data_IF_280562564798
#
_entry.id   IF_280562564798
#
_cell.length_a   1.000
_cell.length_b   1.000
_cell.length_c   1.000
_cell.angle_alpha   90.00
_cell.angle_beta   90.00
_cell.angle_gamma   90.00
#
_symmetry.space_group_name_H-M   'P 1'
#
loop_
_entity.id
_entity.type
_entity.pdbx_description
1 polymer ?
#
# COMPACT_ATOMS: atom_id res chain seq x y z
N UNK A 1 -47.83 -19.14 6.33
CA UNK A 1 -46.84 -18.32 7.52
C UNK A 1 -45.65 -17.59 6.87
N UNK A 2 -45.88 -16.14 7.22
CA UNK A 2 -44.70 -15.18 6.66
C UNK A 2 -43.13 -15.87 6.61
N UNK A 3 -42.55 -15.52 5.68
CA UNK A 3 -41.19 -16.08 5.17
C UNK A 3 -40.35 -14.42 5.58
N UNK A 4 -39.44 -14.78 6.81
CA UNK A 4 -38.96 -13.95 7.01
C UNK A 4 -37.00 -14.33 6.28
N UNK A 5 -36.49 -13.56 5.81
CA UNK A 5 -35.57 -13.55 4.70
C UNK A 5 -34.24 -12.62 5.17
N UNK A 6 -32.95 -12.86 4.95
CA UNK A 6 -31.98 -11.97 5.85
C UNK A 6 -30.73 -12.39 4.47
N UNK A 7 -30.23 -11.43 4.02
CA UNK A 7 -28.64 -11.52 3.47
C UNK A 7 -27.92 -10.46 3.30
N UNK A 8 -26.55 -10.60 3.90
CA UNK A 8 -25.34 -9.72 4.47
C UNK A 8 -24.43 -9.37 3.24
N UNK A 9 -24.09 -8.28 3.26
CA UNK A 9 -22.90 -8.29 2.37
C UNK A 9 -21.67 -7.68 2.97
N UNK A 10 -20.60 -7.89 2.95
CA UNK A 10 -19.22 -7.46 3.91
C UNK A 10 -18.71 -6.68 2.79
N UNK A 11 -19.20 -6.04 1.92
CA UNK A 11 -18.11 -4.98 0.98
C UNK A 11 -18.46 -3.55 0.66
N UNK A 12 -17.01 -2.98 0.67
CA UNK A 12 -17.41 -1.43 -0.46
C UNK A 12 -17.94 -1.19 -0.89
N UNK A 13 -18.81 -0.47 -0.83
CA UNK A 13 -20.18 0.13 -1.66
C UNK A 13 -19.59 1.89 -2.76
N UNK A 14 -20.66 2.12 -3.36
CA UNK A 14 -20.62 3.39 -3.51
C UNK A 14 -22.22 3.17 -4.49
N UNK A 15 -22.34 3.83 -3.46
CA UNK A 15 -24.32 4.70 -3.95
C UNK A 15 -24.52 5.80 -4.73
N UNK A 16 -24.61 6.14 -6.10
CA UNK A 16 -25.11 7.19 -6.66
C UNK A 16 -27.05 7.72 -6.79
N UNK A 17 -27.56 8.59 -6.78
CA UNK A 17 -28.63 8.91 -6.92
C UNK A 17 -29.44 8.04 -7.81
N UNK A 18 -28.66 7.78 -8.77
CA UNK A 18 -29.32 6.80 -9.96
C UNK A 18 -29.23 5.71 -9.53
N UNK A 19 -28.41 5.11 -9.23
CA UNK A 19 -28.30 3.22 -8.61
C UNK A 19 -29.71 3.15 -7.03
N UNK A 20 -29.79 4.08 -6.53
CA UNK A 20 -30.55 4.40 -5.27
C UNK A 20 -31.77 4.36 -5.97
N UNK A 21 -32.22 4.89 -7.00
CA UNK A 21 -33.51 5.21 -7.88
C UNK A 21 -33.61 3.94 -8.73
N UNK A 22 -33.04 3.25 -9.43
CA UNK A 22 -33.29 1.77 -9.59
C UNK A 22 -33.11 0.93 -8.70
N UNK A 23 -32.60 0.85 -7.40
CA UNK A 23 -32.77 -0.31 -6.29
C UNK A 23 -34.25 0.08 -5.72
N UNK A 24 -34.47 1.22 -5.50
CA UNK A 24 -36.06 1.64 -5.19
C UNK A 24 -37.14 1.14 -5.75
N UNK A 25 -37.01 1.41 -7.71
CA UNK A 25 -37.94 0.78 -8.36
C UNK A 25 -37.97 -0.27 -8.73
N UNK A 26 -37.03 -1.01 -8.77
CA UNK A 26 -37.45 -2.91 -8.95
C UNK A 26 -37.48 -3.17 -7.49
N UNK A 27 -37.54 -2.64 -6.05
CA UNK A 27 -38.20 -3.25 -4.74
C UNK A 27 -39.24 -2.69 -4.93
N UNK A 28 -40.11 -1.55 -5.46
CA UNK A 28 -41.48 -0.96 -5.61
C UNK A 28 -42.13 -2.00 -6.43
N UNK A 29 -41.74 -2.30 -7.88
CA UNK A 29 -42.37 -2.60 -8.68
C UNK A 29 -42.80 -4.53 -8.35
N UNK A 30 -41.48 -5.10 -7.20
CA UNK A 30 -42.07 -6.69 -6.45
C UNK A 30 -42.99 -6.06 -5.22
N UNK A 31 -42.83 -4.94 -4.93
CA UNK A 31 -44.07 -5.12 -3.09
C UNK A 31 -45.40 -5.04 -4.29
N UNK A 32 -45.43 -4.13 -5.09
CA UNK A 32 -46.79 -4.16 -5.58
C UNK A 32 -47.67 -3.09 -5.24
N UNK A 33 -48.80 -2.71 -5.91
CA UNK A 33 -49.92 -1.81 -5.28
C UNK A 33 -49.22 -0.09 -4.68
N UNK A 34 -49.59 0.23 -3.64
CA UNK A 34 -49.08 1.26 -3.03
C UNK A 34 -48.71 1.30 -1.86
N UNK A 35 -47.40 1.61 -2.12
CA UNK A 35 -45.64 1.33 -1.58
C UNK A 35 -45.97 2.39 -0.20
N UNK A 36 -45.64 2.33 0.77
CA UNK A 36 -45.01 3.10 1.82
C UNK A 36 -43.61 2.92 1.97
N UNK A 37 -43.27 4.01 1.53
CA UNK A 37 -41.68 4.38 1.56
C UNK A 37 -41.26 5.16 3.40
N UNK A 38 -40.22 4.95 3.45
CA UNK A 38 -39.57 5.53 4.80
C UNK A 38 -38.13 5.32 4.77
N UNK A 39 -37.69 6.45 4.77
CA UNK A 39 -36.17 6.83 4.55
C UNK A 39 -35.27 6.63 6.00
N UNK A 40 -34.16 6.26 6.32
CA UNK A 40 -33.80 7.23 8.03
C UNK A 40 -32.11 6.86 7.18
N UNK A 41 -31.38 8.06 7.84
CA UNK A 41 -30.23 8.71 7.60
C UNK A 41 -29.68 8.91 8.82
N UNK A 42 -28.46 8.26 8.83
CA UNK A 42 -27.79 8.17 10.33
C UNK A 42 -26.38 9.37 9.90
N UNK A 43 -26.21 10.84 10.06
CA UNK A 43 -25.13 11.58 9.60
C UNK A 43 -23.80 10.96 11.10
N UNK A 44 -22.53 11.84 10.30
CA UNK A 44 -21.55 11.71 11.29
C UNK A 44 -21.68 12.19 12.77
N UNK A 45 -22.01 13.49 12.74
CA UNK A 45 -22.84 13.67 14.10
C UNK A 45 -23.81 13.19 15.19
N UNK A 46 -24.02 11.85 14.67
CA UNK A 46 -24.90 10.71 15.52
C UNK A 46 -26.42 11.05 15.30
N UNK A 47 -26.67 12.31 14.22
CA UNK A 47 -27.90 12.40 14.07
C UNK A 47 -28.35 11.71 13.25
N UNK A 48 -29.96 11.27 13.46
CA UNK A 48 -30.53 10.41 12.47
C UNK A 48 -31.68 10.95 12.04
N UNK A 49 -32.09 11.00 10.87
CA UNK A 49 -33.09 11.87 10.57
C UNK A 49 -33.89 11.00 9.51
N UNK A 50 -35.20 11.16 9.70
CA UNK A 50 -36.35 10.23 9.26
C UNK A 50 -36.55 11.16 7.47
N UNK A 51 -37.04 10.69 6.18
CA UNK A 51 -37.26 11.65 4.99
C UNK A 51 -38.41 10.09 4.62
N UNK A 52 -39.36 11.01 4.09
CA UNK A 52 -40.63 10.67 3.91
C UNK A 52 -40.62 10.06 2.34
N UNK A 53 -39.77 10.68 1.31
CA UNK A 53 -38.88 10.80 -0.02
C UNK A 53 -37.85 10.41 -0.16
N UNK A 54 -37.22 9.89 -1.10
CA UNK A 54 -35.80 9.21 -1.67
C UNK A 54 -35.05 10.92 -2.27
N UNK A 55 -36.02 11.47 -2.63
CA UNK A 55 -35.67 13.11 -3.09
C UNK A 55 -34.86 13.96 -1.98
N UNK A 56 -35.57 13.98 -0.90
CA UNK A 56 -35.28 14.64 0.23
C UNK A 56 -34.20 13.87 0.39
N UNK A 57 -33.44 12.56 0.32
CA UNK A 57 -32.19 11.88 0.56
C UNK A 57 -30.99 11.97 -0.44
N UNK A 58 -31.40 12.24 -1.68
CA UNK A 58 -30.87 13.11 -2.24
C UNK A 58 -30.10 14.57 -2.32
N UNK A 59 -31.51 15.02 -2.04
CA UNK A 59 -31.44 16.94 -1.63
C UNK A 59 -30.73 17.06 -0.57
N UNK A 60 -30.49 15.87 0.59
CA UNK A 60 -29.95 15.96 1.84
C UNK A 60 -28.28 16.39 1.66
N UNK A 61 -27.91 17.55 2.64
CA UNK A 61 -26.57 18.08 2.68
C UNK A 61 -25.38 16.62 3.24
N UNK A 62 -24.73 16.07 2.04
CA UNK A 62 -23.86 15.36 2.15
C UNK A 62 -22.48 15.68 2.15
N UNK A 63 -22.27 17.15 2.97
CA UNK A 63 -20.65 18.05 3.58
C UNK A 63 -20.18 17.20 4.36
N UNK A 64 -18.40 17.30 4.05
CA UNK A 64 -17.99 16.57 5.18
C UNK A 64 -17.96 16.57 6.43
N UNK A 65 -18.66 17.70 7.08
CA UNK A 65 -19.19 18.07 8.06
C UNK A 65 -20.43 17.04 8.75
N UNK A 66 -21.11 16.61 7.55
CA UNK A 66 -22.35 15.78 7.76
C UNK A 66 -22.75 15.09 6.91
N UNK A 67 -21.39 14.01 7.20
CA UNK A 67 -21.41 13.06 6.26
C UNK A 67 -22.48 12.10 6.51
N UNK A 68 -22.91 11.38 5.12
CA UNK A 68 -23.73 10.30 5.58
C UNK A 68 -23.02 8.97 6.00
N UNK A 69 -23.06 8.13 7.01
CA UNK A 69 -22.92 7.18 7.23
C UNK A 69 -23.34 5.76 7.35
N UNK A 70 -25.00 6.08 7.49
CA UNK A 70 -25.89 5.10 7.70
C UNK A 70 -27.11 5.21 6.25
N UNK A 71 -27.33 4.76 5.84
CA UNK A 71 -28.85 4.71 5.02
C UNK A 71 -29.92 3.55 4.98
N UNK A 72 -31.04 3.59 5.45
CA UNK A 72 -31.62 2.38 6.01
C UNK A 72 -33.44 3.22 4.94
N UNK A 73 -33.50 1.68 4.31
CA UNK A 73 -34.53 1.82 3.52
C UNK A 73 -35.48 1.24 3.64
N UNK A 74 -36.74 1.58 4.30
CA UNK A 74 -37.69 0.53 4.52
C UNK A 74 -38.92 0.82 3.53
N UNK A 75 -39.12 -0.61 2.64
CA UNK A 75 -40.50 -0.49 1.96
C UNK A 75 -42.01 -1.28 2.17
N UNK A 76 -42.88 -0.61 2.06
CA UNK A 76 -44.20 -1.46 2.51
C UNK A 76 -45.09 -1.71 1.85
N UNK A 77 -45.65 -2.83 1.15
CA UNK A 77 -46.44 -3.03 0.43
C UNK A 77 -47.80 -4.37 0.35
N UNK A 78 -47.91 -4.06 -0.08
CA UNK A 78 -49.38 -5.28 0.30
C UNK A 78 -49.16 -6.92 0.67
N UNK A 79 -47.90 -6.85 -0.62
CA UNK A 79 -47.02 -8.47 -0.72
C UNK A 79 -46.13 -8.70 0.44
N UNK A 80 -45.35 -7.54 1.60
CA UNK A 80 -44.58 -7.66 2.26
C UNK A 80 -43.71 -6.63 2.24
N UNK A 81 -43.02 -6.48 3.38
CA UNK A 81 -41.52 -5.36 3.51
C UNK A 81 -40.23 -5.77 3.28
N UNK A 82 -39.90 -4.41 2.24
CA UNK A 82 -38.04 -5.12 2.02
C UNK A 82 -37.54 -3.83 2.54
N UNK A 83 -36.43 -4.44 3.88
CA UNK A 83 -35.72 -3.25 4.18
C UNK A 83 -33.97 -3.29 4.10
N UNK A 84 -33.69 -2.52 3.64
CA UNK A 84 -32.28 -2.42 3.12
C UNK A 84 -31.56 -1.16 4.04
N UNK A 85 -30.65 -1.83 4.70
CA UNK A 85 -29.91 -1.10 5.51
C UNK A 85 -28.45 -0.99 5.08
N UNK A 86 -27.88 0.38 4.93
CA UNK A 86 -26.23 0.73 4.06
C UNK A 86 -25.35 1.13 5.10
N UNK A 87 -24.65 0.98 6.23
CA UNK A 87 -23.43 0.94 6.72
C UNK A 87 -22.19 1.37 6.21
N UNK A 88 -21.76 2.52 6.47
CA UNK A 88 -20.86 2.64 6.14
C UNK A 88 -19.63 3.41 7.41
N UNK A 89 -19.81 3.00 8.84
CA UNK A 89 -19.17 3.83 9.79
C UNK A 89 -17.81 2.78 10.06
N UNK A 90 -17.68 1.17 10.13
CA UNK A 90 -16.05 1.13 10.62
C UNK A 90 -16.25 -0.29 9.46
N UNK A 91 -16.93 -1.53 9.24
CA UNK A 91 -17.09 -2.08 8.50
C UNK A 91 -18.45 -1.99 6.82
N UNK A 92 -18.30 -1.59 5.79
CA UNK A 92 -19.19 -1.39 4.93
C UNK A 92 -20.01 -2.81 4.82
N UNK A 93 -20.82 -2.62 5.48
CA UNK A 93 -22.48 -3.85 5.47
C UNK A 93 -23.48 -3.17 5.03
N UNK A 94 -23.71 -4.19 3.75
CA UNK A 94 -25.03 -4.04 3.26
C UNK A 94 -26.17 -5.49 3.59
N UNK A 95 -27.61 -4.60 4.79
CA UNK A 95 -28.13 -6.16 5.01
C UNK A 95 -29.52 -5.39 4.24
N UNK A 96 -30.22 -6.70 3.40
CA UNK A 96 -31.30 -6.83 2.73
C UNK A 96 -31.87 -7.95 4.02
N UNK A 97 -33.40 -6.95 4.52
CA UNK A 97 -34.13 -8.37 5.27
C UNK A 97 -36.01 -8.06 4.33
N UNK A 98 -35.92 -9.40 3.68
CA UNK A 98 -37.41 -9.44 3.14
C UNK A 98 -38.44 -10.11 4.21
N UNK A 99 -39.60 -9.51 4.32
CA UNK A 99 -40.46 -9.98 4.76
C UNK A 99 -41.71 -10.59 4.07
N UNK A 100 -42.41 -11.61 3.80
CA UNK A 100 -43.35 -11.74 2.73
C UNK A 100 -44.39 -12.72 3.34
N UNK A 101 -45.42 -12.80 2.95
CA UNK A 101 -46.60 -13.63 3.33
C UNK A 101 -46.30 -14.72 2.63
N UNK A 102 -45.71 -15.11 1.15
CA UNK A 102 -44.92 -16.37 0.66
C UNK A 102 -43.65 -16.60 0.59
N UNK A 103 -43.31 -17.85 0.79
CA UNK A 103 -41.73 -17.90 0.82
C UNK A 103 -41.31 -17.51 -0.73
N UNK A 104 -41.77 -17.90 -1.53
CA UNK A 104 -41.31 -17.86 -3.52
C UNK A 104 -41.61 -16.93 -3.23
N UNK A 105 -42.44 -15.22 -3.19
CA UNK A 105 -42.33 -14.58 -3.43
C UNK A 105 -41.13 -13.66 -2.69
N UNK A 106 -40.88 -13.93 -1.50
CA UNK A 106 -40.16 -13.46 -0.78
C UNK A 106 -38.73 -13.55 -0.89
N UNK A 107 -38.00 -14.90 -1.89
CA UNK A 107 -36.96 -15.48 -2.36
C UNK A 107 -36.83 -14.80 -3.60
N UNK A 108 -37.96 -14.37 -4.37
CA UNK A 108 -37.77 -13.69 -5.95
C UNK A 108 -37.37 -12.27 -5.39
N UNK A 109 -38.27 -11.43 -4.48
CA UNK A 109 -37.70 -10.19 -4.11
C UNK A 109 -36.51 -10.07 -3.50
N UNK A 110 -35.95 -10.92 -2.68
CA UNK A 110 -34.65 -11.16 -2.26
C UNK A 110 -33.48 -11.07 -3.56
N UNK A 111 -33.69 -12.27 -4.30
CA UNK A 111 -33.15 -12.21 -5.24
C UNK A 111 -32.78 -11.09 -6.64
N UNK A 112 -34.21 -10.24 -6.37
CA UNK A 112 -33.71 -8.98 -7.29
C UNK A 112 -33.05 -8.09 -6.67
N UNK A 113 -33.74 -7.95 -5.28
CA UNK A 113 -32.75 -7.15 -4.77
C UNK A 113 -31.56 -7.43 -4.41
N UNK A 114 -31.01 -8.27 -4.32
CA UNK A 114 -29.34 -8.91 -4.60
C UNK A 114 -28.95 -8.09 -5.28
N UNK A 115 -29.62 -9.13 -6.90
CA UNK A 115 -28.36 -8.21 -8.15
C UNK A 115 -28.61 -6.66 -8.21
N UNK A 116 -29.70 -6.09 -7.43
CA UNK A 116 -28.94 -4.23 -7.55
C UNK A 116 -27.97 -4.44 -6.79
N UNK A 117 -28.11 -4.73 -5.67
CA UNK A 117 -26.97 -4.38 -3.91
C UNK A 117 -25.35 -4.80 -4.91
N UNK A 118 -25.34 -6.05 -5.48
CA UNK A 118 -24.59 -6.61 -6.51
C UNK A 118 -23.69 -5.50 -7.24
N UNK A 119 -24.45 -4.48 -8.06
CA UNK A 119 -24.28 -3.46 -8.57
C UNK A 119 -23.96 -1.77 -7.98
N UNK A 120 -23.91 -2.02 -6.65
CA UNK A 120 -23.25 -0.90 -5.80
C UNK A 120 -22.27 -1.33 -5.26
N UNK A 121 -21.91 -2.65 -5.32
CA UNK A 121 -20.71 -3.57 -4.13
C UNK A 121 -19.29 -2.72 -5.11
N UNK A 122 -18.15 -1.95 -4.62
CA UNK A 122 -16.92 -2.04 -5.34
C UNK A 122 -16.29 -3.32 -5.61
N UNK A 123 -15.85 -3.64 -7.29
CA UNK A 123 -14.96 -4.72 -7.89
C UNK A 123 -13.65 -4.39 -7.61
N UNK A 124 -12.97 -3.55 -6.75
CA UNK A 124 -11.50 -2.96 -6.88
C UNK A 124 -11.25 -3.93 -5.43
N UNK A 125 -10.57 -4.90 -5.40
CA UNK A 125 -9.75 -6.19 -4.65
C UNK A 125 -9.51 -5.27 -3.77
N UNK A 126 -8.49 -4.44 -4.11
CA UNK A 126 -8.00 -3.34 -2.79
C UNK A 126 -8.69 -2.70 -1.75
N UNK A 127 -10.03 -1.99 -2.14
CA UNK A 127 -11.20 -1.55 -1.62
C UNK A 127 -11.63 -2.80 -0.81
N UNK A 128 -11.91 -4.04 -1.14
CA UNK A 128 -12.28 -5.30 0.27
C UNK A 128 -11.39 -5.92 0.88
N UNK A 129 -9.96 -5.55 1.15
CA UNK A 129 -8.76 -5.37 1.93
C UNK A 129 -9.79 -5.33 3.14
N UNK A 130 -9.79 -6.35 4.79
CA UNK A 130 -10.11 -5.90 5.46
C UNK A 130 -9.01 -4.98 6.29
N UNK A 131 -9.59 -4.28 7.31
CA UNK A 131 -9.14 -3.25 8.31
C UNK A 131 -7.56 -4.21 8.99
N UNK A 132 -7.90 -5.18 9.31
CA UNK A 132 -6.64 -5.90 9.94
C UNK A 132 -5.49 -6.99 8.98
N UNK A 133 -6.19 -6.92 7.97
CA UNK A 133 -4.66 -6.85 6.67
C UNK A 133 -4.53 -5.85 5.88
N UNK A 134 -5.13 -4.66 6.00
CA UNK A 134 -4.62 -3.38 5.40
C UNK A 134 -3.40 -2.65 6.57
N UNK A 135 -3.68 -3.49 7.89
CA UNK A 135 -2.51 -3.35 8.55
C UNK A 135 -1.20 -4.13 8.15
N UNK A 136 -1.81 -5.31 7.91
CA UNK A 136 -0.90 -6.71 7.81
C UNK A 136 0.04 -6.32 6.48
N UNK A 137 -0.90 -6.05 5.06
CA UNK A 137 -0.34 -5.39 3.87
C UNK A 137 0.53 -4.33 3.67
N UNK A 138 0.30 -3.09 4.83
CA UNK A 138 1.23 -1.95 5.35
C UNK A 138 2.71 -2.35 5.52
N UNK A 139 2.24 -3.87 6.63
CA UNK A 139 3.21 -4.23 7.61
C UNK A 139 4.33 -5.04 6.57
N UNK A 140 3.60 -5.29 5.38
CA UNK A 140 4.17 -7.21 4.93
C UNK A 140 4.90 -5.73 3.40
N UNK A 141 4.70 -4.70 2.88
CA UNK A 141 5.78 -4.43 1.96
C UNK A 141 6.01 -3.13 2.62
N UNK A 142 6.06 -2.58 4.02
CA UNK A 142 7.30 -1.93 4.71
C UNK A 142 8.19 -3.03 5.24
N UNK A 143 7.75 -4.15 5.51
CA UNK A 143 9.06 -5.39 5.71
C UNK A 143 9.59 -6.08 4.24
N UNK A 144 8.97 -5.98 3.16
CA UNK A 144 9.72 -5.74 1.99
C UNK A 144 10.34 -4.75 1.48
N UNK A 145 10.32 -3.68 1.90
CA UNK A 145 10.81 -2.16 1.99
C UNK A 145 12.25 -2.41 2.70
N UNK A 146 11.40 -2.94 3.86
CA UNK A 146 13.24 -3.15 5.07
C UNK A 146 14.01 -4.55 5.08
N UNK A 147 13.41 -5.21 4.04
CA UNK A 147 13.74 -6.87 3.64
C UNK A 147 15.17 -6.33 2.44
N UNK A 148 14.60 -5.54 1.47
CA UNK A 148 15.18 -5.60 0.59
C UNK A 148 16.32 -4.38 0.63
N UNK A 149 15.96 -3.19 1.94
CA UNK A 149 17.00 -2.46 2.29
C UNK A 149 17.99 -3.41 2.97
N UNK A 150 17.59 -4.08 3.54
CA UNK A 150 18.39 -4.66 4.37
C UNK A 150 19.36 -6.15 3.69
N UNK A 151 18.89 -6.42 2.76
CA UNK A 151 19.54 -7.43 1.38
C UNK A 151 20.88 -6.25 0.92
N UNK A 152 20.29 -5.01 0.32
CA UNK A 152 21.08 -3.76 -0.35
C UNK A 152 22.44 -3.52 0.58
N UNK A 153 21.76 -3.09 1.63
CA UNK A 153 22.78 -3.39 2.89
C UNK A 153 23.79 -4.05 3.01
N UNK A 154 23.35 -5.49 2.82
CA UNK A 154 23.91 -6.77 3.74
C UNK A 154 25.23 -7.10 2.14
N UNK A 155 24.49 -6.95 0.89
CA UNK A 155 25.16 -7.25 -0.35
C UNK A 155 26.50 -5.94 -0.74
N UNK A 156 26.43 -4.70 -0.10
CA UNK A 156 27.53 -3.98 0.00
C UNK A 156 28.52 -4.44 1.73
N UNK A 157 27.76 -4.69 2.34
CA UNK A 157 29.11 -4.77 3.63
C UNK A 157 29.43 -6.49 3.54
N UNK A 158 29.03 -7.69 1.88
CA UNK A 158 30.25 -7.92 1.23
C UNK A 158 31.34 -8.08 1.27
N UNK A 159 32.87 -7.51 2.30
CA UNK A 159 33.91 -7.24 1.66
C UNK A 159 33.94 -7.80 0.00
N UNK A 160 33.70 -6.92 -0.66
CA UNK A 160 34.45 -7.52 -2.52
C UNK A 160 35.72 -7.61 -2.34
N UNK A 161 36.20 -8.74 -2.60
CA UNK A 161 37.47 -9.23 -2.29
C UNK A 161 38.43 -7.93 -2.75
N UNK A 162 38.45 -7.28 -3.78
CA UNK A 162 38.88 -5.93 -3.63
C UNK A 162 39.58 -5.35 -2.24
N UNK A 163 39.60 -5.46 -1.55
CA UNK A 163 40.48 -4.82 -0.24
C UNK A 163 41.79 -5.95 0.42
N UNK A 164 41.42 -6.96 -0.57
CA UNK A 164 42.73 -8.19 -0.54
C UNK A 164 44.26 -7.60 -1.46
N UNK A 165 43.23 -7.20 -2.35
CA UNK A 165 44.34 -6.87 -3.59
C UNK A 165 45.18 -5.29 -2.79
N UNK A 166 44.86 -4.48 -2.21
CA UNK A 166 45.66 -3.31 -1.13
C UNK A 166 46.22 -4.12 -0.21
N UNK A 167 46.15 -5.00 0.69
CA UNK A 167 46.98 -5.67 1.64
C UNK A 167 48.02 -5.84 0.39
N UNK A 168 47.87 -7.01 -0.69
CA UNK A 168 49.20 -7.24 -1.44
C UNK A 168 49.93 -6.25 -2.13
N UNK A 169 49.37 -5.19 -1.99
CA UNK A 169 49.88 -3.97 -2.61
C UNK A 169 50.80 -3.11 -1.91
N UNK A 170 50.72 -3.55 -0.25
CA UNK A 170 51.24 -2.82 0.65
C UNK A 170 52.63 -3.84 1.17
N UNK A 171 52.44 -5.25 0.98
CA UNK A 171 52.98 -6.35 1.67
C UNK A 171 54.04 -6.88 0.80
N UNK A 172 54.13 -6.37 -0.15
CA UNK A 172 55.98 -6.09 -0.81
C UNK A 172 56.78 -4.63 -0.58
N UNK A 173 58.20 -5.39 0.00
CA UNK A 173 58.98 -4.59 -0.79
C UNK A 173 58.77 -3.14 -1.98
N UNK A 174 59.06 -2.14 -1.66
CA UNK A 174 58.54 -1.54 -3.31
C UNK A 174 59.77 -1.74 -3.89
N UNK A 175 59.51 -1.34 -5.13
CA UNK A 175 61.00 -1.45 -6.21
C UNK A 175 61.93 -1.05 -6.11
N UNK A 176 62.19 -0.12 -5.27
CA UNK A 176 63.13 0.56 -4.85
C UNK A 176 64.44 -0.23 -3.59
N UNK A 177 63.43 -0.87 -2.47
CA UNK A 177 63.91 -1.79 -1.82
C UNK A 177 64.03 -3.42 -2.50
N UNK A 178 63.63 -3.54 -3.83
CA UNK A 178 63.79 -5.07 -4.06
C UNK A 178 65.60 -4.58 -4.54
N UNK A 179 65.74 -3.20 -5.20
CA UNK A 179 66.63 -2.79 -5.65
C UNK A 179 68.16 -2.80 -4.49
N UNK A 180 67.78 -2.43 -3.56
CA UNK A 180 68.51 -1.94 -2.01
C UNK A 180 68.86 -3.35 -2.04
N UNK A 181 67.95 -4.69 -1.66
CA UNK A 181 67.84 -5.60 -1.08
C UNK A 181 69.21 -6.70 -2.10
N UNK A 182 68.86 -6.40 -3.45
CA UNK A 182 69.71 -7.20 -4.43
C UNK A 182 70.97 -6.53 -4.99
N UNK A 183 71.00 -5.26 -4.10
CA UNK A 183 72.42 -4.30 -4.48
C UNK A 183 73.33 -4.94 -3.69
N UNK A 184 72.97 -5.43 -1.76
CA UNK A 184 73.14 -5.67 -1.13
C UNK A 184 73.55 -7.30 -1.14
N UNK A 185 72.92 -7.66 -1.87
CA UNK A 185 73.60 -9.11 -1.81
C UNK A 185 74.20 -9.67 -3.02
N UNK A 186 74.73 -8.63 -3.87
CA UNK A 186 75.84 -8.56 -4.57
C UNK A 186 76.71 -8.57 -3.99
N UNK A 187 77.32 -7.92 -3.15
CA UNK A 187 78.45 -7.48 -2.33
C UNK A 187 78.85 -8.30 -1.95
N UNK A 188 80.07 -8.42 -2.20
CA UNK A 188 81.00 -9.38 -1.14
C UNK A 188 81.88 -9.10 0.08
N UNK A 189 81.66 -10.47 0.95
CA UNK A 189 81.48 -10.18 2.21
C UNK A 189 80.05 -10.28 2.99
N UNK A 190 78.86 -9.97 2.26
CA UNK A 190 77.71 -10.04 3.07
C UNK A 190 76.78 -11.18 3.47
N UNK A 191 76.89 -11.37 5.09
CA UNK A 191 76.08 -12.59 5.26
C UNK A 191 74.69 -12.99 5.23
N UNK A 192 74.05 -13.33 4.01
CA UNK A 192 72.77 -14.07 3.52
C UNK A 192 72.15 -13.34 4.84
N UNK A 193 72.23 -14.24 5.86
CA UNK A 193 71.36 -14.12 6.82
C UNK A 193 70.86 -12.86 7.78
N UNK A 194 72.06 -12.01 7.29
CA UNK A 194 71.53 -10.48 8.24
C UNK A 194 70.76 -9.83 7.08
N UNK A 195 70.74 -10.41 6.21
CA UNK A 195 69.07 -9.31 4.68
C UNK A 195 68.36 -9.44 5.52
N UNK A 196 68.22 -11.77 5.20
CA UNK A 196 67.06 -12.09 5.43
C UNK A 196 66.07 -11.50 6.73
N UNK A 197 67.27 -11.02 7.89
CA UNK A 197 66.33 -10.59 9.05
C UNK A 197 65.53 -9.47 8.96
N UNK A 198 66.38 -8.20 7.99
CA UNK A 198 66.11 -7.06 7.80
C UNK A 198 64.91 -6.76 6.99
N UNK A 199 64.68 -7.98 5.86
CA UNK A 199 63.28 -8.28 4.98
C UNK A 199 62.36 -8.88 5.97
N UNK A 200 62.59 -9.91 6.77
CA UNK A 200 61.80 -9.99 7.95
C UNK A 200 61.11 -8.79 8.64
N UNK A 201 62.05 -8.05 9.29
CA UNK A 201 61.59 -6.73 9.90
C UNK A 201 60.60 -5.44 9.41
N UNK A 202 61.04 -5.31 8.46
CA UNK A 202 60.06 -4.46 7.08
C UNK A 202 58.98 -4.94 7.06
N UNK A 203 59.14 -6.32 6.96
CA UNK A 203 57.65 -6.80 6.70
C UNK A 203 56.93 -7.00 8.05
N UNK A 204 57.30 -7.13 9.00
CA UNK A 204 56.23 -7.03 10.19
C UNK A 204 56.06 -5.46 10.56
N UNK A 205 57.13 -5.00 10.38
CA UNK A 205 56.84 -3.53 10.49
C UNK A 205 55.71 -2.78 9.77
N UNK A 206 55.69 -3.40 8.39
CA UNK A 206 54.34 -2.86 7.53
C UNK A 206 53.16 -3.24 8.26
N UNK A 207 53.27 -4.91 8.76
CA UNK A 207 51.72 -5.32 9.43
C UNK A 207 51.45 -4.32 10.72
N UNK A 208 52.50 -4.12 11.25
CA UNK A 208 52.22 -3.17 12.57
C UNK A 208 51.83 -1.98 11.86
N UNK A 209 52.02 -1.48 11.15
CA UNK A 209 51.39 0.19 10.62
C UNK A 209 50.31 -0.10 9.96
N UNK A 210 49.95 -1.32 9.03
CA UNK A 210 49.16 -1.44 8.55
C UNK A 210 47.71 -1.89 9.44
N UNK A 211 48.24 -2.23 10.72
CA UNK A 211 47.13 -2.71 11.75
C UNK A 211 47.07 -1.50 13.12
N UNK A 212 48.10 -0.42 13.02
CA UNK A 212 47.81 0.70 13.37
C UNK A 212 47.03 1.44 12.47
N UNK A 213 46.68 1.54 11.43
CA UNK A 213 46.02 2.30 10.43
C UNK A 213 44.78 2.30 10.65
N UNK A 214 44.11 3.09 11.64
CA UNK A 214 42.60 2.33 11.78
C UNK A 214 41.77 2.53 10.69
N UNK A 215 41.23 0.98 10.69
CA UNK A 215 40.34 0.66 9.70
C UNK A 215 38.79 2.04 9.47
N UNK A 216 39.39 2.65 8.18
CA UNK A 216 38.28 3.49 7.92
C UNK A 216 36.85 3.27 8.62
N UNK A 217 36.24 4.23 9.28
CA UNK A 217 35.01 4.17 10.34
C UNK A 217 34.03 3.91 8.47
N UNK A 218 33.09 3.20 8.80
CA UNK A 218 31.96 3.01 7.80
C UNK A 218 31.50 4.35 7.69
N UNK A 219 31.96 5.15 6.90
CA UNK A 219 31.14 6.19 6.48
C UNK A 219 29.89 5.66 5.78
N UNK A 220 28.74 6.63 5.78
CA UNK A 220 27.59 6.40 5.08
C UNK A 220 27.58 6.86 3.69
N UNK A 221 28.30 6.05 2.35
CA UNK A 221 28.47 6.24 1.28
C UNK A 221 27.51 7.32 0.95
N UNK A 222 27.77 7.95 0.07
CA UNK A 222 26.59 9.38 -0.57
C UNK A 222 25.63 8.37 -1.49
N UNK A 223 26.15 7.56 -1.90
CA UNK A 223 25.48 6.77 -3.03
C UNK A 223 24.53 5.79 -2.39
N UNK A 224 24.74 5.69 -0.99
CA UNK A 224 23.88 4.83 0.01
C UNK A 224 22.48 5.31 0.51
N UNK A 225 22.65 6.89 1.10
CA UNK A 225 21.61 7.85 0.75
C UNK A 225 20.60 7.57 -0.34
N UNK A 226 21.38 8.26 -1.19
CA UNK A 226 20.62 8.44 -3.08
C UNK A 226 19.75 7.18 -3.10
N UNK A 227 20.02 5.52 -2.68
CA UNK A 227 19.41 4.48 -3.03
C UNK A 227 18.14 4.44 -1.64
N UNK A 228 18.22 5.12 -0.78
CA UNK A 228 17.30 5.21 0.37
C UNK A 228 16.71 5.65 0.31
N UNK A 229 16.37 7.28 -0.01
CA UNK A 229 15.63 8.05 -0.36
C UNK A 229 14.74 8.06 -1.08
N UNK A 230 14.73 7.29 -2.23
CA UNK A 230 13.48 6.64 -3.17
C UNK A 230 12.62 5.64 -2.83
N UNK A 231 13.18 5.08 -2.45
CA UNK A 231 12.85 3.53 -1.76
C UNK A 231 11.94 4.18 -0.57
N UNK A 232 12.04 4.56 0.32
CA UNK A 232 10.98 5.47 1.44
C UNK A 232 10.11 5.93 0.72
N UNK A 233 10.35 7.01 -0.02
CA UNK A 233 9.28 7.85 -0.85
C UNK A 233 8.09 7.04 -1.62
N UNK A 234 8.59 5.72 -2.20
CA UNK A 234 7.90 5.32 -2.67
C UNK A 234 6.71 4.40 -1.66
N UNK A 235 7.42 3.58 -0.87
CA UNK A 235 6.98 3.17 0.42
C UNK A 235 6.21 4.40 0.83
N UNK A 236 6.39 5.04 1.48
CA UNK A 236 5.31 6.51 2.16
C UNK A 236 4.07 6.56 1.11
N UNK A 237 4.69 6.82 -0.24
CA UNK A 237 3.38 6.65 -1.22
C UNK A 237 2.47 5.79 -1.40
N UNK A 238 2.73 4.60 -1.40
CA UNK A 238 2.04 3.39 -1.32
C UNK A 238 0.87 3.14 0.23
N UNK A 239 2.03 3.58 1.28
CA UNK A 239 1.18 3.66 2.56
C UNK A 239 0.25 4.55 2.72
N UNK A 240 0.56 5.72 2.03
CA UNK A 240 -0.68 7.02 2.07
C UNK A 240 -1.99 6.47 1.01
N UNK A 241 -1.92 6.38 0.07
CA UNK A 241 -2.58 5.82 -1.09
C UNK A 241 -3.37 4.36 -0.60
N UNK A 242 -2.65 3.63 0.16
CA UNK A 242 -3.93 2.97 1.10
C UNK A 242 -4.44 3.08 2.20
N UNK A 243 -4.26 3.91 2.69
CA UNK A 243 -4.60 4.66 4.20
C UNK A 243 -5.77 5.40 3.52
N UNK A 244 -5.58 6.74 2.72
CA UNK A 244 -6.61 7.79 2.31
C UNK A 244 -6.91 7.56 1.27
N UNK A 245 -6.77 6.94 0.06
CA UNK A 245 -7.10 7.04 -1.23
C UNK A 245 -8.14 5.94 -1.59
N UNK A 246 -8.44 4.96 -0.29
CA UNK A 246 -9.63 4.14 -1.10
C UNK A 246 -10.83 3.94 0.58
N UNK A 247 -11.80 4.54 0.02
CA UNK A 247 -13.26 4.79 0.64
C UNK A 247 -13.65 3.47 0.72
N UNK A 248 -14.11 3.04 1.78
CA UNK A 248 -15.02 2.06 2.05
C UNK A 248 -16.29 1.99 1.72
N UNK A 249 -17.19 3.43 2.16
CA UNK A 249 -18.48 3.68 2.07
C UNK A 249 -18.77 4.64 1.63
N UNK A 250 -19.40 5.17 -0.13
CA UNK A 250 -19.37 6.55 -0.71
C UNK A 250 -20.62 6.68 -0.81
N UNK A 251 -21.51 7.56 -0.13
CA UNK A 251 -22.71 8.12 -0.56
C UNK A 251 -22.54 9.25 -2.07
N UNK A 252 -22.51 8.87 -2.94
CA UNK A 252 -22.17 9.48 -4.16
C UNK A 252 -23.23 10.91 -4.74
N UNK A 253 -23.22 11.99 -3.21
CA UNK A 253 -24.16 13.18 -4.13
C UNK A 253 -24.11 14.11 -3.06
N UNK A 254 -24.38 15.31 -3.73
CA UNK A 254 -23.59 16.90 -2.74
C UNK A 254 -21.83 16.84 -2.94
N UNK A 255 -21.63 17.33 -1.57
CA UNK A 255 -20.00 17.74 -1.87
C UNK A 255 -19.28 16.01 -1.59
N UNK A 256 -20.05 15.78 -1.60
CA UNK A 256 -18.61 14.00 -1.43
C UNK A 256 -18.45 13.36 -2.63
N UNK A 257 -19.42 14.27 -3.94
CA UNK A 257 -18.75 14.32 -4.93
C UNK A 257 -18.14 14.57 -5.50
N UNK A 258 -17.51 16.07 -4.71
CA UNK A 258 -16.11 16.76 -5.21
C UNK A 258 -14.91 16.11 -4.56
N UNK A 259 -15.16 15.24 -3.17
CA UNK A 259 -14.52 15.12 -2.21
C UNK A 259 -14.09 13.60 -2.76
N UNK A 260 -14.80 13.06 -3.34
CA UNK A 260 -14.40 11.29 -3.76
C UNK A 260 -13.86 11.92 -5.09
N UNK A 261 -14.47 12.54 -5.82
CA UNK A 261 -13.22 12.66 -6.98
C UNK A 261 -11.59 12.99 -6.95
N UNK A 262 -11.85 14.14 -6.04
CA UNK A 262 -10.17 14.26 -5.65
C UNK A 262 -9.59 13.66 -5.06
N UNK A 263 -10.25 12.23 -4.36
CA UNK A 263 -9.71 11.19 -4.04
C UNK A 263 -9.32 10.19 -4.84
N UNK A 264 -9.85 10.43 -6.43
CA UNK A 264 -9.87 9.43 -7.39
C UNK A 264 -8.48 9.94 -7.74
N UNK A 265 -8.99 11.44 -7.97
CA UNK A 265 -7.61 12.42 -8.86
C UNK A 265 -6.74 12.21 -7.91
N UNK A 266 -5.91 12.35 -6.77
CA UNK A 266 -4.97 12.06 -5.69
C UNK A 266 -4.42 10.38 -6.41
N UNK A 267 -5.21 9.52 -6.39
CA UNK A 267 -4.87 8.24 -6.84
C UNK A 267 -4.18 8.30 -8.03
N UNK A 268 -4.78 8.58 -8.56
CA UNK A 268 -4.12 8.63 -10.03
C UNK A 268 -2.87 9.23 -10.08
N UNK A 269 -2.95 10.53 -9.87
CA UNK A 269 -1.52 11.43 -9.71
C UNK A 269 -0.30 10.61 -8.61
N UNK A 270 -0.61 10.02 -7.71
CA UNK A 270 0.53 9.16 -7.06
C UNK A 270 1.15 8.07 -8.17
N UNK A 271 0.06 7.28 -8.43
CA UNK A 271 0.09 6.07 -8.84
C UNK A 271 1.08 6.41 -10.27
N UNK A 272 0.61 7.14 -11.27
CA UNK A 272 0.95 7.88 -12.13
C UNK A 272 2.72 8.10 -11.84
N UNK A 273 2.87 9.02 -11.00
CA UNK A 273 4.44 9.07 -10.17
C UNK A 273 5.26 8.61 -9.87
N UNK A 274 4.93 7.15 -9.19
CA UNK A 274 5.20 5.87 -9.05
C UNK A 274 5.43 5.53 -10.26
N UNK A 275 5.00 4.69 -11.13
CA UNK A 275 5.09 4.33 -12.65
C UNK A 275 6.32 4.73 -13.40
N UNK A 276 6.41 6.85 -13.19
CA UNK A 276 6.93 7.02 -13.92
C UNK A 276 8.36 6.95 -13.21
N UNK A 277 8.59 6.87 -11.42
CA UNK A 277 9.91 6.82 -10.94
C UNK A 277 10.80 5.27 -11.55
N UNK A 278 9.17 4.60 -11.44
CA UNK A 278 10.02 3.08 -11.71
C UNK A 278 10.45 2.67 -13.34
N UNK A 279 9.69 3.42 -14.41
CA UNK A 279 10.08 3.33 -15.87
C UNK A 279 11.68 3.78 -15.74
N UNK A 280 11.92 5.36 -15.50
CA UNK A 280 13.03 5.73 -15.46
C UNK A 280 14.45 5.12 -14.20
N UNK A 281 13.81 4.56 -13.25
CA UNK A 281 14.98 3.94 -12.28
C UNK A 281 15.36 2.72 -13.46
N UNK A 282 14.96 2.18 -14.20
CA UNK A 282 14.87 0.91 -14.86
C UNK A 282 15.79 1.36 -15.91
N UNK A 283 15.23 2.50 -17.07
CA UNK A 283 15.66 3.44 -18.33
C UNK A 283 17.43 3.69 -17.66
N UNK A 284 17.63 4.01 -16.18
CA UNK A 284 19.19 4.74 -15.86
C UNK A 284 19.46 3.20 -15.73
N UNK A 285 19.12 2.48 -14.56
CA UNK A 285 19.81 1.22 -14.46
C UNK A 285 20.26 0.61 -16.03
N UNK A 286 19.67 0.31 -16.93
CA UNK A 286 20.00 0.01 -18.06
C UNK A 286 21.07 0.80 -18.95
N UNK A 287 20.67 1.98 -19.10
CA UNK A 287 21.42 2.99 -19.84
C UNK A 287 22.91 2.29 -18.89
N UNK A 288 23.01 2.66 -17.50
CA UNK A 288 24.82 2.46 -16.48
C UNK A 288 25.07 1.13 -16.73
N UNK A 289 24.26 -0.14 -17.64
CA UNK A 289 24.66 -1.33 -17.22
C UNK A 289 24.92 -2.01 -18.45
N UNK A 290 24.24 -1.13 -19.79
CA UNK A 290 24.72 -1.17 -21.18
C UNK A 290 26.22 -0.41 -21.29
N UNK A 291 26.56 0.42 -21.05
CA UNK A 291 27.77 1.41 -21.02
C UNK A 291 29.23 0.80 -20.67
N UNK A 292 28.97 -0.52 -19.83
CA UNK A 292 30.26 -1.21 -19.83
C UNK A 292 29.85 -2.53 -20.38
#
# INVERSE_FOLDING_TARGET
>A
MSARLQKRFESPFIIDASKLSRLRSVCVDRLGGNVDEQYELESSGGRTLKLPQMSDVTAFDNSNKHRIQQLSIFLYGDNGTINIDLDGRHAPEITILVIGNETSWALDALSTAEEQVERLLQSHAIARIPPHIKFLTIAFFGLLGLTTLLVLLLARSIPTESRQLHLRDRMWLNSNDIKEVTDSLNRPGVEPTSVLLDIHKRQISNIMVAAETKQPQPTIDKQTIFAIIPAALIVACLAYLFIASYPRAVFYWGDAIEWYDSIVARRKFIWTGIVIAFVVGVLVNLATTGLN
#
